data_IF_515505934802
#
_entry.id   IF_515505934802
#
_cell.length_a   1.000
_cell.length_b   1.000
_cell.length_c   1.000
_cell.angle_alpha   90.00
_cell.angle_beta   90.00
_cell.angle_gamma   90.00
#
_symmetry.space_group_name_H-M   'P 1'
#
loop_
_entity.id
_entity.type
_entity.pdbx_description
1 polymer ?
#
# COMPACT_ATOMS: atom_id res chain seq x y z
N UNK A 1 -31.22 19.81 2.38
CA UNK A 1 -31.80 19.31 0.96
C UNK A 1 -31.46 18.21 0.47
N UNK A 2 -30.36 17.33 0.62
CA UNK A 2 -30.28 16.25 0.03
C UNK A 2 -30.86 15.16 1.08
N UNK A 3 -31.30 15.36 2.67
CA UNK A 3 -31.84 14.50 3.70
C UNK A 3 -33.30 13.96 2.92
N UNK A 4 -33.82 14.93 2.83
CA UNK A 4 -35.34 14.61 1.82
C UNK A 4 -35.65 14.14 0.29
N UNK A 5 -34.66 14.16 -0.24
CA UNK A 5 -34.65 13.92 -1.70
C UNK A 5 -35.01 12.19 -1.64
N UNK A 6 -33.81 11.85 -1.03
CA UNK A 6 -32.76 10.54 -1.21
C UNK A 6 -34.10 9.16 -0.58
N UNK A 7 -34.84 9.40 0.53
CA UNK A 7 -35.87 7.95 0.15
C UNK A 7 -36.86 8.67 -0.85
N UNK A 8 -37.21 9.51 -1.39
CA UNK A 8 -38.30 9.61 -2.69
C UNK A 8 -37.33 9.16 -3.81
N UNK A 9 -36.27 9.46 -3.59
CA UNK A 9 -34.99 8.82 -5.02
C UNK A 9 -35.01 7.39 -5.37
N UNK A 10 -34.85 7.12 -3.99
CA UNK A 10 -34.78 5.57 -3.16
C UNK A 10 -36.17 4.64 -4.10
N UNK A 11 -37.15 5.14 -3.71
CA UNK A 11 -38.36 4.58 -4.19
C UNK A 11 -38.79 4.52 -5.47
N UNK A 12 -38.47 5.75 -6.57
CA UNK A 12 -38.43 5.50 -7.36
C UNK A 12 -37.56 4.79 -8.25
N UNK A 13 -36.23 4.79 -7.99
CA UNK A 13 -35.34 3.77 -8.61
C UNK A 13 -35.55 2.30 -8.11
N UNK A 14 -36.45 2.16 -7.25
CA UNK A 14 -36.58 0.59 -6.98
C UNK A 14 -38.03 0.21 -7.88
N UNK A 15 -38.43 1.39 -7.96
CA UNK A 15 -40.15 1.03 -8.86
C UNK A 15 -39.32 0.67 -10.11
N UNK A 16 -38.33 1.52 -10.47
CA UNK A 16 -38.04 1.62 -12.22
C UNK A 16 -36.83 0.41 -12.52
N UNK A 17 -36.38 -0.10 -11.48
CA UNK A 17 -34.98 -0.81 -11.67
C UNK A 17 -35.26 -1.71 -10.16
N UNK A 18 -36.12 -2.93 -10.56
CA UNK A 18 -36.37 -3.71 -9.00
C UNK A 18 -35.02 -4.09 -8.44
N UNK A 19 -34.27 -4.48 -9.17
CA UNK A 19 -32.82 -5.30 -8.53
C UNK A 19 -31.64 -3.58 -8.21
N UNK A 20 -32.16 -2.72 -8.06
CA UNK A 20 -31.09 -1.77 -7.96
C UNK A 20 -30.20 -1.90 -6.69
N UNK A 21 -30.75 -2.76 -5.88
CA UNK A 21 -29.93 -2.54 -4.58
C UNK A 21 -28.94 -3.61 -4.70
N UNK A 22 -29.64 -4.91 -5.20
CA UNK A 22 -28.70 -5.70 -5.11
C UNK A 22 -27.25 -5.38 -6.28
N UNK A 23 -27.65 -4.68 -7.73
CA UNK A 23 -26.52 -4.22 -8.72
C UNK A 23 -25.52 -3.37 -7.55
N UNK A 24 -26.19 -2.54 -7.10
CA UNK A 24 -25.73 -1.43 -6.09
C UNK A 24 -24.69 -2.30 -4.92
N UNK A 25 -25.10 -3.18 -4.56
CA UNK A 25 -24.23 -4.34 -3.44
C UNK A 25 -23.26 -5.17 -4.56
N UNK A 26 -23.47 -5.76 -5.44
CA UNK A 26 -22.45 -6.43 -6.58
C UNK A 26 -21.39 -5.21 -6.88
N UNK A 27 -21.97 -4.11 -7.50
CA UNK A 27 -20.76 -2.96 -7.16
C UNK A 27 -19.75 -2.71 -6.31
N UNK A 28 -20.61 -2.33 -5.39
CA UNK A 28 -19.39 -2.43 -4.38
C UNK A 28 -18.74 -3.32 -4.00
N UNK A 29 -19.14 -4.19 -3.87
CA UNK A 29 -18.44 -5.98 -3.64
C UNK A 29 -16.76 -5.91 -4.83
N UNK A 30 -17.78 -5.54 -6.00
CA UNK A 30 -16.81 -5.40 -7.25
C UNK A 30 -15.94 -4.91 -6.88
N UNK A 31 -15.80 -3.15 -6.25
CA UNK A 31 -14.93 -2.04 -6.18
C UNK A 31 -14.21 -2.56 -4.76
N UNK A 32 -14.46 -3.28 -3.99
CA UNK A 32 -14.01 -3.84 -2.31
C UNK A 32 -13.05 -4.72 -3.08
N UNK A 33 -13.64 -6.06 -3.99
CA UNK A 33 -12.14 -6.50 -4.09
C UNK A 33 -11.83 -6.23 -5.26
N UNK A 34 -11.51 -5.16 -5.82
CA UNK A 34 -10.85 -4.79 -7.05
C UNK A 34 -9.15 -4.75 -6.92
N UNK A 35 -8.79 -4.58 -5.70
CA UNK A 35 -6.96 -4.15 -5.53
C UNK A 35 -6.61 -6.05 -5.37
N UNK A 36 -7.17 -7.17 -5.08
CA UNK A 36 -7.16 -8.52 -5.17
C UNK A 36 -7.06 -9.27 -6.41
N UNK A 37 -7.72 -8.75 -6.88
CA UNK A 37 -7.70 -9.25 -8.18
C UNK A 37 -6.95 -8.59 -9.14
N UNK A 38 -6.41 -6.95 -9.19
CA UNK A 38 -5.57 -7.16 -9.61
C UNK A 38 -4.25 -7.31 -9.72
N UNK A 39 -3.66 -7.30 -8.32
CA UNK A 39 -2.88 -8.49 -8.29
C UNK A 39 -2.51 -9.63 -8.54
N UNK A 40 -3.87 -10.50 -8.85
CA UNK A 40 -4.30 -11.55 -9.20
C UNK A 40 -3.86 -11.84 -10.49
N UNK A 41 -4.47 -10.26 -11.61
CA UNK A 41 -4.32 -10.43 -13.41
C UNK A 41 -2.80 -9.98 -13.51
N UNK A 42 -2.55 -9.30 -12.79
CA UNK A 42 -0.60 -8.87 -12.90
C UNK A 42 0.11 -9.81 -12.47
N UNK A 43 0.07 -10.71 -11.69
CA UNK A 43 0.91 -11.98 -11.45
C UNK A 43 0.22 -12.98 -12.09
N UNK A 44 -0.71 -13.05 -12.92
CA UNK A 44 -0.79 -14.10 -14.10
C UNK A 44 -0.40 -13.50 -15.32
N UNK A 45 -0.93 -11.99 -15.82
CA UNK A 45 -0.23 -11.95 -17.20
C UNK A 45 1.48 -11.62 -17.35
N UNK A 46 1.80 -11.56 -15.90
CA UNK A 46 3.40 -11.08 -16.08
C UNK A 46 4.42 -12.39 -15.47
N UNK A 47 3.42 -13.25 -15.51
CA UNK A 47 4.05 -14.75 -15.02
C UNK A 47 4.41 -14.31 -13.07
N UNK A 48 4.52 -13.59 -12.38
CA UNK A 48 4.76 -13.05 -10.99
C UNK A 48 4.20 -14.05 -10.58
N UNK A 49 5.23 -14.38 -9.08
CA UNK A 49 4.64 -15.41 -7.65
C UNK A 49 3.57 -14.82 -6.70
N UNK A 50 3.27 -14.96 -6.12
CA UNK A 50 2.36 -14.28 -5.05
C UNK A 50 2.86 -12.92 -4.21
N UNK A 51 2.30 -12.17 -4.50
CA UNK A 51 2.31 -10.73 -3.80
C UNK A 51 2.86 -11.20 -2.22
N UNK A 52 4.05 -10.66 -1.92
CA UNK A 52 3.99 -10.40 -0.50
C UNK A 52 3.80 -9.12 0.12
N UNK A 53 3.50 -9.36 1.60
CA UNK A 53 3.10 -8.10 2.20
C UNK A 53 4.38 -7.34 2.60
N UNK A 54 4.44 -6.14 2.28
CA UNK A 54 5.17 -5.04 2.40
C UNK A 54 4.70 -3.67 3.30
N UNK A 55 5.01 -3.35 3.87
CA UNK A 55 5.15 -2.11 4.81
C UNK A 55 6.41 -1.31 4.95
N UNK A 56 5.74 0.31 4.86
CA UNK A 56 7.12 0.90 4.83
C UNK A 56 6.28 1.33 5.89
N UNK A 57 7.03 2.31 7.05
CA UNK A 57 6.86 3.11 8.31
C UNK A 57 7.86 4.08 7.98
N UNK A 58 6.94 5.56 8.74
CA UNK A 58 7.94 6.57 9.10
C UNK A 58 8.76 6.83 10.12
N UNK A 59 8.46 5.87 10.93
CA UNK A 59 8.89 5.71 12.20
C UNK A 59 9.35 6.99 13.03
N UNK A 60 7.87 7.96 13.02
CA UNK A 60 8.66 9.35 13.83
C UNK A 60 7.07 9.94 14.61
N UNK A 61 7.72 10.85 15.29
CA UNK A 61 6.86 11.58 16.20
C UNK A 61 5.74 12.73 15.05
N UNK A 62 4.48 12.76 15.30
CA UNK A 62 3.69 13.01 14.13
C UNK A 62 3.96 14.56 13.75
N UNK A 63 4.53 15.33 14.50
CA UNK A 63 5.03 16.47 14.19
C UNK A 63 6.27 16.65 13.21
N UNK A 64 6.94 15.32 13.61
CA UNK A 64 7.95 15.22 12.18
C UNK A 64 8.18 14.45 10.99
N UNK A 65 6.46 13.90 11.27
CA UNK A 65 6.05 12.64 9.70
C UNK A 65 6.32 13.80 8.45
N UNK A 66 5.89 15.12 8.73
CA UNK A 66 5.48 15.52 7.86
C UNK A 66 6.66 16.75 7.05
N UNK A 67 8.22 16.28 7.81
CA UNK A 67 8.96 16.63 7.46
C UNK A 67 9.93 15.66 6.44
N UNK A 68 9.15 14.57 6.22
CA UNK A 68 9.99 13.67 5.45
C UNK A 68 9.40 12.88 4.38
N UNK A 69 10.03 12.93 3.43
CA UNK A 69 9.34 12.63 2.08
C UNK A 69 10.19 11.51 1.73
N UNK A 70 9.04 10.27 1.99
CA UNK A 70 9.74 8.97 0.99
C UNK A 70 9.16 8.69 0.25
N UNK A 71 9.73 7.88 -1.12
CA UNK A 71 9.19 7.72 -2.28
C UNK A 71 9.85 6.29 -2.50
N UNK A 72 9.42 5.42 -3.15
CA UNK A 72 9.01 3.52 -3.52
C UNK A 72 8.55 4.16 -4.90
N UNK A 73 9.82 3.52 -5.38
CA UNK A 73 9.83 3.63 -6.95
C UNK A 73 9.54 4.54 -7.64
N UNK A 74 10.18 5.77 -7.06
CA UNK A 74 9.87 7.53 -7.61
C UNK A 74 8.15 7.54 -6.98
N UNK A 75 7.72 7.00 -6.41
CA UNK A 75 6.21 7.29 -6.19
C UNK A 75 6.20 7.65 -4.54
N UNK A 76 5.93 9.31 -4.13
CA UNK A 76 5.95 9.46 -3.03
C UNK A 76 4.76 8.79 -2.23
N UNK A 77 5.06 8.76 -1.23
CA UNK A 77 4.08 7.94 0.10
C UNK A 77 3.47 8.83 0.69
N UNK A 78 2.05 9.67 0.62
CA UNK A 78 1.47 10.40 1.38
C UNK A 78 1.44 10.25 2.61
N UNK A 79 1.22 8.76 3.18
CA UNK A 79 0.16 7.63 4.06
C UNK A 79 1.64 7.75 5.36
N UNK A 80 1.78 7.99 6.60
CA UNK A 80 2.73 7.59 7.32
C UNK A 80 2.98 6.54 7.83
N UNK A 81 2.39 5.38 7.44
CA UNK A 81 2.49 3.81 7.00
C UNK A 81 1.84 3.77 5.86
N UNK A 82 2.78 2.91 4.48
CA UNK A 82 2.22 2.24 3.64
C UNK A 82 2.35 0.97 4.06
N UNK A 83 0.47 -0.42 4.06
CA UNK A 83 0.76 -1.18 3.95
C UNK A 83 0.53 -1.70 2.62
N UNK A 84 1.18 -2.83 2.30
CA UNK A 84 0.98 -3.23 0.77
C UNK A 84 1.16 -4.22 0.82
N UNK A 85 1.67 -4.16 -0.82
CA UNK A 85 2.31 -6.02 -1.22
C UNK A 85 3.22 -5.74 -2.32
N UNK A 86 4.61 -6.58 -2.50
CA UNK A 86 5.04 -6.04 -3.39
C UNK A 86 5.77 -7.68 -3.99
N UNK A 87 6.11 -8.02 -5.83
CA UNK A 87 6.34 -9.11 -6.20
C UNK A 87 7.76 -9.26 -5.88
N UNK A 88 7.85 -10.95 -5.17
CA UNK A 88 9.39 -11.60 -5.52
C UNK A 88 9.77 -11.05 -6.73
N UNK A 89 11.55 -11.03 -6.64
CA UNK A 89 12.72 -10.58 -7.47
C UNK A 89 12.33 -9.70 -8.26
N UNK A 90 11.54 -8.41 -7.49
CA UNK A 90 11.46 -7.25 -7.92
C UNK A 90 12.31 -6.22 -7.52
N UNK A 91 13.34 -6.05 -8.40
CA UNK A 91 13.63 -4.48 -7.77
C UNK A 91 12.81 -3.15 -7.29
N UNK A 92 13.04 -2.61 -6.24
CA UNK A 92 12.24 -2.31 -4.96
C UNK A 92 13.64 -0.81 -4.77
N UNK A 93 13.18 0.40 -4.98
CA UNK A 93 14.22 1.55 -4.77
C UNK A 93 13.05 2.40 -3.65
N UNK A 94 13.66 2.48 -2.80
CA UNK A 94 13.26 3.59 -1.55
C UNK A 94 14.61 4.28 -1.41
N UNK A 95 13.57 5.48 -1.59
CA UNK A 95 14.52 7.23 -1.30
C UNK A 95 13.95 7.97 -0.19
N UNK A 96 14.39 8.66 0.51
CA UNK A 96 13.96 9.41 1.71
C UNK A 96 15.11 10.94 1.50
N UNK A 97 14.07 11.63 1.91
CA UNK A 97 14.59 12.74 2.07
C UNK A 97 13.99 14.02 3.07
N UNK A 98 14.56 14.52 3.62
CA UNK A 98 13.88 15.59 5.02
C UNK A 98 13.82 17.25 4.02
N UNK A 99 12.75 17.48 4.44
CA UNK A 99 12.29 18.70 3.68
C UNK A 99 12.53 19.83 4.71
N UNK A 100 12.76 19.27 5.96
CA UNK A 100 13.90 20.37 6.97
C UNK A 100 15.51 20.65 6.76
N UNK A 101 15.75 22.07 7.07
CA UNK A 101 17.01 21.90 6.15
C UNK A 101 18.05 21.43 7.99
N UNK A 102 19.22 21.32 7.08
CA UNK A 102 20.12 20.48 8.19
C UNK A 102 19.71 19.10 8.41
N UNK A 103 19.04 18.30 7.89
CA UNK A 103 18.56 17.32 8.95
C UNK A 103 18.92 16.79 7.43
N UNK A 104 19.31 15.24 7.39
CA UNK A 104 19.13 13.98 6.42
C UNK A 104 18.70 12.61 7.01
N UNK A 105 18.60 11.85 6.04
CA UNK A 105 18.04 10.32 6.28
C UNK A 105 19.69 9.83 6.32
N UNK A 106 19.66 9.34 7.38
CA UNK A 106 20.79 8.54 7.82
C UNK A 106 20.78 7.26 7.39
N UNK A 107 19.64 6.49 7.51
CA UNK A 107 19.26 5.44 6.47
C UNK A 107 17.84 4.11 6.61
N UNK A 108 18.12 2.97 6.62
CA UNK A 108 16.74 2.45 6.76
C UNK A 108 16.66 1.05 7.47
N UNK A 109 16.04 1.05 8.57
CA UNK A 109 15.67 -0.47 9.29
C UNK A 109 14.69 -1.39 8.36
N UNK A 110 15.88 -2.37 8.07
CA UNK A 110 14.57 -3.51 7.48
C UNK A 110 14.24 -4.58 7.76
N UNK A 111 13.01 -5.07 8.24
CA UNK A 111 12.81 -6.52 9.15
C UNK A 111 12.31 -7.47 8.45
N UNK A 112 13.08 -8.68 7.57
CA UNK A 112 12.54 -10.01 7.09
C UNK A 112 11.66 -10.60 7.44
N UNK A 113 10.74 -11.24 8.13
CA UNK A 113 9.82 -12.40 8.55
C UNK A 113 10.28 -13.57 7.68
N UNK A 114 10.87 -14.66 7.78
CA UNK A 114 10.41 -16.24 7.05
C UNK A 114 9.73 -16.65 7.06
N UNK A 115 9.37 -17.77 5.99
CA UNK A 115 8.30 -18.80 6.04
C UNK A 115 8.11 -19.74 7.60
N UNK A 116 9.10 -19.52 8.08
CA UNK A 116 9.39 -19.92 9.46
C UNK A 116 8.75 -19.10 10.33
N UNK A 117 8.77 -17.86 10.80
CA UNK A 117 8.43 -16.96 11.53
C UNK A 117 9.73 -16.35 11.80
N UNK A 118 10.60 -16.52 11.54
CA UNK A 118 12.08 -15.91 11.84
C UNK A 118 12.00 -14.50 11.53
N UNK A 119 12.49 -13.43 12.44
CA UNK A 119 12.97 -12.36 12.17
C UNK A 119 13.98 -12.02 11.71
N UNK A 120 14.42 -11.61 10.85
CA UNK A 120 15.80 -10.49 10.25
C UNK A 120 16.18 -9.06 10.32
N UNK A 121 16.75 -8.40 10.86
CA UNK A 121 16.68 -6.92 10.95
C UNK A 121 17.68 -6.64 10.54
N UNK A 122 18.49 -5.75 9.59
CA UNK A 122 19.12 -4.82 8.97
C UNK A 122 19.38 -3.54 8.77
N UNK A 123 20.20 -2.60 9.37
CA UNK A 123 20.13 -1.40 9.06
C UNK A 123 21.26 -1.36 7.79
N UNK A 124 20.80 -0.87 6.91
CA UNK A 124 21.31 -0.33 5.60
C UNK A 124 21.53 1.47 5.91
N UNK A 125 22.68 1.98 5.21
CA UNK A 125 22.94 3.54 5.61
C UNK A 125 23.03 4.49 4.44
N UNK A 126 22.35 5.24 4.25
CA UNK A 126 22.30 6.00 3.18
C UNK A 126 20.58 6.08 2.41
N UNK A 127 20.57 7.36 2.40
CA UNK A 127 19.14 7.74 1.57
C UNK A 127 18.30 7.37 0.81
N UNK A 128 18.90 6.42 0.66
CA UNK A 128 18.91 5.78 -1.16
C UNK A 128 18.63 3.95 -0.55
N UNK A 129 18.07 3.30 -1.22
CA UNK A 129 18.39 1.70 -0.90
C UNK A 129 17.93 0.89 -2.31
N UNK A 130 18.24 0.41 -3.36
CA UNK A 130 17.86 -0.43 -4.57
C UNK A 130 18.17 -2.09 -3.87
N UNK A 131 17.08 -2.87 -4.17
CA UNK A 131 17.34 -4.24 -3.51
C UNK A 131 16.10 -5.04 -4.31
N UNK A 132 16.55 -6.35 -5.18
CA UNK A 132 15.37 -7.38 -5.13
C UNK A 132 14.59 -7.63 -4.22
N UNK A 133 13.17 -7.71 -4.10
CA UNK A 133 13.05 -8.44 -3.08
C UNK A 133 12.66 -10.16 -2.88
N UNK A 134 13.46 -10.08 -1.52
CA UNK A 134 13.50 -11.39 -1.50
C UNK A 134 12.31 -12.55 -1.02
N UNK A 135 12.96 -13.79 -0.94
CA UNK A 135 11.70 -14.73 -0.65
C UNK A 135 11.40 -14.63 0.79
N UNK A 136 10.49 -13.79 1.03
CA UNK A 136 10.24 -13.85 2.55
C UNK A 136 8.90 -14.14 2.94
N UNK A 137 8.07 -13.94 4.05
CA UNK A 137 6.64 -13.94 4.28
C UNK A 137 6.03 -12.41 4.59
N UNK A 138 7.25 -11.85 4.94
CA UNK A 138 6.32 -10.46 4.99
C UNK A 138 8.12 -9.66 4.79
N UNK A 139 7.79 -8.47 4.39
CA UNK A 139 8.82 -7.26 4.89
C UNK A 139 8.27 -5.67 5.50
N UNK A 140 9.17 -5.40 6.42
CA UNK A 140 8.97 -4.12 7.03
C UNK A 140 10.21 -3.37 6.93
N UNK A 141 9.91 -1.46 6.34
CA UNK A 141 11.02 -0.82 6.56
C UNK A 141 10.74 0.05 7.34
N UNK A 142 11.47 0.85 7.74
CA UNK A 142 11.55 2.02 8.88
C UNK A 142 12.67 2.97 8.55
#
# INVERSE_FOLDING_TARGET
>A
MIKYEYPYHRKLVNQWWPNYTEEMNNARNWIANRPSYFYKYIAEYYMLGTPLPLTVNKNMNENERSEIEIRMNGVKLNEALFDGKFFKDRRLTITGSSLKDGYAIKGWRITTTDNSNVEKTEVIEGAEYSFLMPSCRSMAIE
#
